data_IF_225394185219
#
_entry.id   IF_225394185219
#
_cell.length_a   1.000
_cell.length_b   1.000
_cell.length_c   1.000
_cell.angle_alpha   90.00
_cell.angle_beta   90.00
_cell.angle_gamma   90.00
#
_symmetry.space_group_name_H-M   'P 1'
#
loop_
_entity.id
_entity.type
_entity.pdbx_description
1 polymer ?
#
# COMPACT_ATOMS: atom_id res chain seq x y z
N UNK A 1 -4.75 -19.05 -21.13
CA UNK A 1 -3.09 -18.16 -20.83
C UNK A 1 -3.02 -18.06 -19.71
N UNK A 2 -4.41 -16.86 -18.85
CA UNK A 2 -4.56 -16.58 -17.36
C UNK A 2 -3.61 -17.81 -16.71
N UNK A 3 -4.60 -19.01 -16.68
CA UNK A 3 -3.94 -19.88 -15.68
C UNK A 3 -2.48 -20.30 -15.34
N UNK A 4 -1.68 -19.86 -16.70
CA UNK A 4 -0.57 -20.33 -16.78
C UNK A 4 0.56 -19.53 -16.44
N UNK A 5 -0.29 -18.04 -16.64
CA UNK A 5 0.46 -16.83 -15.99
C UNK A 5 0.13 -16.73 -14.59
N UNK A 6 -1.10 -17.27 -14.10
CA UNK A 6 -1.18 -16.90 -12.85
C UNK A 6 -0.17 -18.52 -12.18
N UNK A 7 0.10 -19.42 -12.01
CA UNK A 7 0.96 -20.60 -12.06
C UNK A 7 2.10 -20.17 -12.07
N UNK A 8 2.63 -18.95 -13.14
CA UNK A 8 3.86 -18.67 -12.94
C UNK A 8 4.08 -17.95 -11.33
N UNK A 9 3.07 -16.68 -11.83
CA UNK A 9 2.94 -15.83 -10.36
C UNK A 9 2.92 -16.38 -8.72
N UNK A 10 2.34 -17.43 -8.98
CA UNK A 10 2.49 -18.19 -7.67
C UNK A 10 3.83 -18.59 -7.53
N UNK A 11 4.65 -19.45 -8.58
CA UNK A 11 5.80 -20.21 -8.31
C UNK A 11 7.07 -19.01 -7.81
N UNK A 12 6.66 -18.16 -8.47
CA UNK A 12 7.84 -17.01 -8.62
C UNK A 12 7.84 -16.51 -7.17
N UNK A 13 6.81 -15.97 -6.78
CA UNK A 13 6.88 -15.49 -5.43
C UNK A 13 7.11 -16.36 -3.89
N UNK A 14 6.26 -17.73 -4.70
CA UNK A 14 6.87 -18.95 -3.31
C UNK A 14 7.86 -19.00 -3.03
N UNK A 15 8.69 -19.02 -4.64
CA UNK A 15 10.33 -19.01 -4.66
C UNK A 15 11.25 -18.22 -4.30
N UNK A 16 10.45 -16.80 -4.51
CA UNK A 16 10.73 -15.90 -4.14
C UNK A 16 11.35 -15.51 -2.06
N UNK A 17 9.88 -15.99 -1.53
CA UNK A 17 9.39 -16.09 -0.22
C UNK A 17 10.63 -16.94 0.93
N UNK A 18 10.42 -18.06 -0.21
CA UNK A 18 11.49 -19.56 0.66
C UNK A 18 12.89 -19.80 -0.10
N UNK A 19 13.83 -18.68 -0.93
CA UNK A 19 14.83 -18.89 -1.23
C UNK A 19 15.57 -19.43 -0.01
N UNK A 20 15.62 -20.82 -0.36
CA UNK A 20 16.68 -21.44 -0.11
C UNK A 20 18.21 -21.52 -1.08
N UNK A 21 18.60 -20.97 -0.02
CA UNK A 21 20.05 -20.81 -1.09
C UNK A 21 20.39 -22.01 -1.39
N UNK A 22 20.42 -22.05 -2.88
CA UNK A 22 20.78 -23.34 -4.41
C UNK A 22 20.07 -23.71 -5.23
N UNK A 23 19.50 -23.02 -5.53
CA UNK A 23 19.27 -23.21 -6.98
C UNK A 23 19.46 -22.69 -8.14
N UNK A 24 20.23 -23.37 -9.13
CA UNK A 24 20.78 -22.56 -10.01
C UNK A 24 19.78 -21.97 -11.39
N UNK A 25 18.88 -21.03 -10.40
CA UNK A 25 17.76 -20.57 -10.97
C UNK A 25 18.09 -19.33 -12.19
N UNK A 26 18.01 -19.35 -12.96
CA UNK A 26 18.02 -17.86 -13.71
C UNK A 26 17.97 -17.10 -13.95
N UNK A 27 15.93 -17.02 -13.15
CA UNK A 27 15.12 -15.60 -12.96
C UNK A 27 15.97 -15.06 -11.32
N UNK A 28 16.82 -15.92 -10.55
CA UNK A 28 16.71 -15.44 -8.98
C UNK A 28 18.59 -15.15 -9.18
N UNK A 29 19.28 -15.71 -10.22
CA UNK A 29 20.52 -16.17 -9.92
C UNK A 29 21.25 -14.18 -10.43
N UNK A 30 20.11 -13.36 -11.01
CA UNK A 30 20.36 -12.16 -11.31
C UNK A 30 19.75 -11.23 -10.33
N UNK A 31 20.59 -10.14 -9.87
CA UNK A 31 20.22 -9.32 -8.37
C UNK A 31 18.98 -8.24 -9.23
N UNK A 32 18.53 -7.80 -10.51
CA UNK A 32 17.21 -7.28 -11.03
C UNK A 32 16.23 -7.94 -11.73
N UNK A 33 16.29 -9.20 -12.03
CA UNK A 33 15.19 -9.94 -12.99
C UNK A 33 13.56 -9.85 -12.01
N UNK A 34 13.57 -10.31 -10.43
CA UNK A 34 12.58 -10.32 -9.92
C UNK A 34 12.23 -8.69 -10.07
N UNK A 35 12.88 -7.93 -9.98
CA UNK A 35 12.09 -6.34 -9.88
C UNK A 35 11.36 -5.92 -11.16
N UNK A 36 12.32 -6.41 -12.41
CA UNK A 36 11.51 -6.18 -13.43
C UNK A 36 10.29 -6.77 -13.59
N UNK A 37 10.03 -8.84 -12.98
CA UNK A 37 8.90 -9.32 -13.00
C UNK A 37 8.08 -8.41 -12.04
N UNK A 38 7.93 -8.07 -11.46
CA UNK A 38 7.68 -7.03 -10.01
C UNK A 38 6.92 -6.13 -10.52
N UNK A 39 7.82 -5.19 -11.84
CA UNK A 39 7.25 -3.98 -12.20
C UNK A 39 6.54 -4.12 -13.40
N UNK A 40 6.16 -5.15 -14.12
CA UNK A 40 5.51 -6.15 -15.00
C UNK A 40 4.30 -6.44 -14.17
N UNK A 41 4.04 -7.27 -13.28
CA UNK A 41 3.16 -7.16 -12.65
C UNK A 41 2.40 -6.18 -11.80
N UNK A 42 2.37 -4.88 -11.78
CA UNK A 42 2.40 -3.63 -11.33
C UNK A 42 1.72 -3.11 -12.60
N UNK A 43 1.75 -3.59 -13.99
CA UNK A 43 1.43 -2.45 -15.36
C UNK A 43 0.07 -3.22 -15.25
N UNK A 44 -1.40 -2.27 -15.75
CA UNK A 44 -2.90 -2.04 -15.28
C UNK A 44 -2.85 -3.29 -16.80
N UNK A 45 -2.28 -3.43 -17.44
CA UNK A 45 -2.50 -4.09 -18.95
C UNK A 45 -2.00 -5.69 -18.46
N UNK A 46 -1.10 -6.24 -17.31
CA UNK A 46 -0.91 -7.13 -16.83
C UNK A 46 -1.65 -7.66 -15.10
N UNK A 47 -2.91 -7.33 -15.15
CA UNK A 47 -3.54 -7.72 -14.11
C UNK A 47 -3.94 -8.82 -14.07
N UNK A 48 -4.00 -9.97 -13.39
CA UNK A 48 -4.25 -11.23 -13.40
C UNK A 48 -5.03 -11.14 -11.99
N UNK A 49 -7.10 -11.37 -12.49
CA UNK A 49 -7.92 -11.41 -11.47
C UNK A 49 -7.70 -12.24 -10.18
N UNK A 50 -7.94 -11.50 -9.54
CA UNK A 50 -7.60 -11.83 -7.89
C UNK A 50 -8.11 -13.72 -7.59
N UNK A 51 -9.44 -13.92 -8.13
CA UNK A 51 -10.05 -14.90 -7.87
C UNK A 51 -9.44 -15.88 -8.43
N UNK A 52 -8.44 -16.04 -9.79
CA UNK A 52 -7.69 -16.99 -10.35
C UNK A 52 -6.04 -17.37 -9.58
N UNK A 53 -6.17 -15.96 -8.89
CA UNK A 53 -4.28 -16.31 -8.40
C UNK A 53 -5.00 -17.15 -7.00
N UNK A 54 -5.71 -16.85 -6.49
CA UNK A 54 -6.77 -17.36 -4.80
C UNK A 54 -6.64 -18.54 -4.83
N UNK A 55 -7.95 -18.84 -6.45
CA UNK A 55 -8.24 -20.50 -6.42
C UNK A 55 -6.87 -21.66 -6.94
N UNK A 56 -5.91 -20.40 -7.51
CA UNK A 56 -4.39 -21.44 -8.26
C UNK A 56 -4.02 -21.74 -6.71
N UNK A 57 -3.74 -20.76 -5.63
CA UNK A 57 -2.51 -20.99 -4.76
C UNK A 57 -3.38 -21.83 -3.53
N UNK A 58 -5.29 -21.90 -3.85
CA UNK A 58 -5.52 -23.10 -2.81
C UNK A 58 -5.17 -24.38 -3.52
N UNK A 59 -5.37 -24.60 -4.48
CA UNK A 59 -5.05 -26.10 -5.02
C UNK A 59 -3.76 -26.56 -4.65
N UNK A 60 -2.06 -25.45 -4.41
CA UNK A 60 -1.81 -25.77 -4.71
C UNK A 60 -1.13 -25.79 -3.08
N UNK A 61 -1.75 -25.48 -1.59
CA UNK A 61 -1.41 -25.26 -0.78
C UNK A 61 -1.25 -26.58 0.00
N UNK A 62 -1.72 -27.98 -0.26
CA UNK A 62 -1.03 -28.84 0.51
C UNK A 62 0.34 -29.17 0.05
N UNK A 63 0.48 -29.03 -0.93
CA UNK A 63 2.19 -29.31 -1.41
C UNK A 63 3.24 -28.41 -0.35
N UNK A 64 2.86 -27.74 -0.12
CA UNK A 64 3.53 -26.51 0.62
C UNK A 64 3.11 -26.32 2.38
N UNK A 65 2.99 -27.45 3.13
CA UNK A 65 2.92 -26.75 4.20
C UNK A 65 3.27 -25.95 4.87
N UNK A 66 4.54 -25.38 4.80
CA UNK A 66 5.40 -23.82 5.28
C UNK A 66 4.41 -22.79 4.65
N UNK A 67 3.84 -22.87 3.71
CA UNK A 67 3.15 -21.11 3.02
C UNK A 67 2.16 -20.79 3.80
N UNK A 68 1.84 -19.50 3.92
CA UNK A 68 0.91 -18.41 4.69
C UNK A 68 -0.63 -19.39 4.11
N UNK A 69 -1.58 -19.14 4.69
CA UNK A 69 -3.08 -19.74 4.38
C UNK A 69 -3.94 -19.02 3.63
N UNK A 70 -3.24 -17.66 3.13
CA UNK A 70 -3.87 -16.35 2.47
C UNK A 70 -2.79 -16.42 1.30
N UNK A 71 -3.00 -16.05 0.03
CA UNK A 71 -1.99 -15.90 -1.09
C UNK A 71 -1.85 -14.65 -1.08
N UNK A 72 -3.06 -13.59 -0.47
CA UNK A 72 -1.97 -12.14 0.29
C UNK A 72 -1.47 -12.16 0.86
N UNK A 73 -1.32 -13.04 2.29
CA UNK A 73 -0.36 -12.93 3.24
C UNK A 73 1.21 -13.21 2.09
N UNK A 74 1.65 -14.14 1.28
CA UNK A 74 2.65 -14.54 0.21
C UNK A 74 2.85 -13.27 -0.34
N UNK A 75 2.08 -12.72 -1.32
CA UNK A 75 2.20 -11.44 -1.82
C UNK A 75 3.19 -10.45 -1.22
N UNK A 76 2.53 -10.05 -0.11
CA UNK A 76 2.73 -8.82 0.78
C UNK A 76 4.06 -8.70 1.05
N UNK A 77 4.30 -10.28 1.75
CA UNK A 77 5.62 -11.08 2.22
C UNK A 77 6.67 -10.75 1.19
N UNK A 78 6.49 -11.18 -0.06
CA UNK A 78 7.36 -10.70 -1.27
C UNK A 78 7.67 -9.93 -1.95
N UNK A 79 6.63 -8.69 -1.71
CA UNK A 79 6.75 -7.47 -2.33
C UNK A 79 7.34 -6.51 -1.22
N UNK A 80 7.25 -6.93 -0.19
CA UNK A 80 7.99 -6.18 1.43
C UNK A 80 9.16 -6.62 1.07
N UNK A 81 10.00 -7.33 0.64
CA UNK A 81 10.93 -7.66 0.24
C UNK A 81 11.84 -6.51 -0.88
N UNK A 82 11.24 -5.73 -1.64
CA UNK A 82 11.31 -4.90 -2.81
C UNK A 82 11.42 -3.24 -1.53
N UNK A 83 12.52 -2.47 -2.00
CA UNK A 83 12.87 -1.41 -1.33
C UNK A 83 11.80 -0.57 -0.56
N UNK A 84 11.38 0.07 -2.40
CA UNK A 84 9.91 1.05 -2.32
C UNK A 84 8.72 0.18 -1.81
N UNK A 85 8.32 -0.31 -1.36
CA UNK A 85 7.31 -1.01 -0.86
C UNK A 85 7.27 -1.94 0.15
N UNK A 86 8.68 -2.16 0.89
CA UNK A 86 8.93 -2.76 1.90
C UNK A 86 7.89 -2.13 3.13
N UNK A 87 7.98 -0.62 3.27
CA UNK A 87 7.38 -0.23 4.35
C UNK A 87 5.86 -0.11 4.58
N UNK A 88 5.02 -0.27 2.92
CA UNK A 88 3.82 -0.24 3.02
C UNK A 88 3.41 -1.68 3.58
N UNK A 89 4.31 -2.56 2.51
CA UNK A 89 3.89 -4.07 2.72
C UNK A 89 4.04 -4.49 4.13
N UNK A 90 5.30 -3.84 4.56
CA UNK A 90 5.52 -5.01 6.05
C UNK A 90 4.37 -4.46 7.24
N UNK A 91 4.05 -3.02 7.41
CA UNK A 91 3.33 -2.16 8.16
C UNK A 91 1.60 -3.48 7.85
N UNK A 92 1.31 -2.97 6.60
CA UNK A 92 -0.20 -3.89 6.53
C UNK A 92 0.27 -5.39 7.06
N UNK A 93 0.92 -6.34 6.51
CA UNK A 93 0.90 -7.27 7.25
C UNK A 93 0.85 -7.35 8.60
N UNK A 94 1.74 -6.40 9.34
CA UNK A 94 1.86 -6.66 10.82
C UNK A 94 0.55 -6.12 11.48
N UNK A 95 -0.31 -5.03 10.56
CA UNK A 95 -1.55 -4.42 10.96
C UNK A 95 -2.34 -6.36 10.98
N UNK A 96 -2.06 -7.05 9.79
CA UNK A 96 -3.45 -8.23 9.67
C UNK A 96 -2.99 -8.97 10.56
N UNK A 97 -1.67 -9.63 11.35
CA UNK A 97 -1.31 -10.13 12.29
C UNK A 97 -1.75 -9.88 13.68
N UNK A 98 -1.25 -8.60 13.86
CA UNK A 98 -1.81 -8.07 15.13
C UNK A 98 -3.56 -8.29 15.94
N UNK A 99 -4.29 -8.18 15.22
CA UNK A 99 -5.58 -8.14 15.28
C UNK A 99 -6.77 -9.76 14.58
N UNK A 100 -5.52 -10.45 14.34
CA UNK A 100 -6.26 -11.90 13.49
C UNK A 100 -7.21 -11.42 12.32
N UNK A 101 -6.39 -10.43 11.42
CA UNK A 101 -7.62 -9.84 10.57
C UNK A 101 -7.26 -10.46 9.34
N UNK A 102 -7.71 -11.23 8.73
CA UNK A 102 -7.39 -11.69 7.10
C UNK A 102 -7.47 -10.58 5.96
N UNK A 103 -7.31 -10.96 5.29
CA UNK A 103 -7.93 -10.31 4.09
C UNK A 103 -8.76 -10.44 3.22
N UNK A 104 -9.95 -9.56 3.08
CA UNK A 104 -10.92 -10.01 2.17
C UNK A 104 -10.44 -10.57 1.42
N UNK A 105 -10.03 -11.63 0.51
CA UNK A 105 -9.85 -11.77 -0.74
C UNK A 105 -11.10 -11.52 -1.41
N UNK A 106 -12.10 -11.85 -1.32
CA UNK A 106 -13.58 -11.57 -2.23
C UNK A 106 -13.64 -9.97 -2.62
N UNK A 107 -13.20 -8.93 -2.02
CA UNK A 107 -12.94 -7.64 -1.61
C UNK A 107 -12.04 -7.34 -2.88
N UNK A 108 -10.81 -7.83 -3.13
CA UNK A 108 -9.82 -7.92 -4.04
C UNK A 108 -9.88 -7.94 -5.28
N UNK A 109 -9.64 -7.13 -6.51
CA UNK A 109 -9.68 -7.60 -7.23
C UNK A 109 -8.47 -7.95 -8.33
N UNK A 110 -7.22 -7.46 -7.77
CA UNK A 110 -5.68 -8.02 -8.67
C UNK A 110 -4.64 -7.09 -7.53
N UNK A 111 -3.71 -8.03 -8.20
CA UNK A 111 -2.72 -7.64 -7.41
C UNK A 111 -1.92 -6.22 -7.15
N UNK A 112 -2.70 -5.55 -8.13
CA UNK A 112 -2.50 -3.72 -7.82
C UNK A 112 -3.52 -3.25 -6.72
N UNK A 113 -4.50 -3.71 -7.10
CA UNK A 113 -5.27 -3.39 -5.92
C UNK A 113 -5.53 -3.84 -4.62
N UNK A 114 -4.79 -4.99 -4.29
CA UNK A 114 -3.72 -5.16 -2.81
C UNK A 114 -2.96 -4.63 -2.33
N UNK A 115 -2.07 -3.93 -3.18
CA UNK A 115 -0.80 -3.04 -2.75
C UNK A 115 -1.60 -1.71 -2.94
N UNK A 116 -2.54 -1.04 -3.31
CA UNK A 116 -2.71 -0.04 -3.42
C UNK A 116 -3.66 -0.08 -2.12
N UNK A 117 -4.24 -1.44 -1.18
CA UNK A 117 -4.84 -1.31 -0.27
C UNK A 117 -4.29 -1.15 0.90
N UNK A 118 -2.91 -2.16 0.60
CA UNK A 118 -1.64 -1.73 1.80
C UNK A 118 -1.14 -0.30 1.98
N UNK A 119 -0.73 0.37 0.59
CA UNK A 119 -0.19 1.85 0.61
C UNK A 119 -1.64 2.78 1.50
N UNK A 120 -2.67 2.68 0.87
CA UNK A 120 -3.50 3.89 1.47
C UNK A 120 -4.16 2.93 2.76
N UNK A 121 -4.17 2.17 3.39
CA UNK A 121 -4.57 1.35 4.69
C UNK A 121 -4.05 2.64 5.55
N UNK A 122 -2.29 3.12 5.48
CA UNK A 122 -1.57 4.01 6.36
C UNK A 122 -2.10 5.33 6.16
N UNK A 123 -3.21 5.63 5.45
CA UNK A 123 -3.91 7.02 5.39
C UNK A 123 -5.14 6.82 5.70
N UNK A 124 -5.49 5.78 6.21
CA UNK A 124 -6.94 5.98 6.97
C UNK A 124 -7.17 6.38 8.49
N UNK A 125 -8.37 7.72 7.99
CA UNK A 125 -8.57 8.41 9.44
C UNK A 125 -8.19 7.52 10.64
N UNK A 126 -7.81 7.94 11.50
CA UNK A 126 -7.98 7.72 13.11
C UNK A 126 -9.72 7.91 13.06
N UNK A 127 -10.31 6.67 13.45
CA UNK A 127 -11.65 6.49 14.17
C UNK A 127 -11.23 6.57 15.52
N UNK A 128 -11.33 7.29 16.72
CA UNK A 128 -11.02 7.24 18.14
C UNK A 128 -12.64 6.16 18.14
N UNK A 129 -11.68 5.32 18.54
CA UNK A 129 -12.72 4.66 19.08
C UNK A 129 -14.07 5.54 20.35
N UNK A 130 -15.12 5.34 19.97
CA UNK A 130 -16.12 5.84 21.05
C UNK A 130 -16.03 5.36 22.52
N UNK A 131 -15.66 6.16 23.28
CA UNK A 131 -15.40 6.48 24.49
C UNK A 131 -15.23 5.46 25.12
N UNK A 132 -13.65 4.74 25.48
CA UNK A 132 -13.15 4.21 26.74
C UNK A 132 -11.49 4.85 26.55
N UNK A 133 -11.35 5.51 27.74
CA UNK A 133 -9.98 5.74 27.95
C UNK A 133 -9.14 4.44 28.38
N UNK A 134 -8.44 4.02 27.75
CA UNK A 134 -6.95 3.59 27.76
C UNK A 134 -5.94 3.04 27.20
N UNK A 135 -5.78 3.23 25.87
CA UNK A 135 -5.35 2.72 25.04
C UNK A 135 -4.72 3.47 24.13
N UNK A 136 -4.52 4.52 24.57
CA UNK A 136 -4.25 5.69 23.27
C UNK A 136 -3.10 5.70 23.04
N UNK A 137 -1.66 4.82 22.93
CA UNK A 137 -0.71 4.84 22.80
C UNK A 137 -0.30 3.82 21.54
N UNK A 138 -1.30 2.63 21.08
CA UNK A 138 -0.74 2.12 20.11
C UNK A 138 -1.25 2.66 18.67
N UNK A 139 -1.58 3.93 18.50
CA UNK A 139 -1.92 4.69 17.43
C UNK A 139 -0.87 5.40 17.01
N UNK A 140 0.51 5.94 17.76
CA UNK A 140 1.59 6.69 17.41
C UNK A 140 2.66 6.09 16.55
N UNK A 141 3.02 4.87 17.13
CA UNK A 141 4.19 3.86 16.65
C UNK A 141 4.29 4.28 14.75
N UNK A 142 3.00 4.28 14.14
CA UNK A 142 3.15 4.21 12.71
C UNK A 142 4.16 5.43 12.07
N UNK A 143 4.00 6.07 13.01
CA UNK A 143 4.32 7.85 11.98
C UNK A 143 6.13 7.92 12.83
N UNK A 144 6.53 7.17 13.79
CA UNK A 144 7.37 7.22 14.26
C UNK A 144 9.09 6.96 13.49
N UNK A 145 8.91 6.24 12.51
CA UNK A 145 10.05 6.01 11.82
C UNK A 145 9.68 6.36 10.20
N UNK A 146 10.55 7.45 10.41
CA UNK A 146 11.03 8.20 9.12
C UNK A 146 12.65 8.97 9.08
N UNK A 147 13.33 7.85 8.79
CA UNK A 147 14.44 8.38 7.82
C UNK A 147 14.31 8.75 6.56
N UNK A 148 14.26 9.73 6.03
CA UNK A 148 13.61 10.81 5.22
C UNK A 148 13.98 9.85 3.55
N UNK A 149 13.54 8.81 2.62
CA UNK A 149 14.41 8.75 2.23
C UNK A 149 13.28 9.16 0.68
N UNK A 150 14.38 9.87 -0.41
CA UNK A 150 14.16 10.98 -1.10
C UNK A 150 13.65 10.29 -2.55
N UNK A 151 11.97 10.65 -2.47
CA UNK A 151 11.20 10.10 -3.74
C UNK A 151 10.56 10.78 -5.04
N UNK A 152 11.21 10.51 -6.01
CA UNK A 152 10.32 11.44 -7.26
C UNK A 152 10.53 12.55 -7.53
N UNK A 153 9.79 12.88 -8.46
CA UNK A 153 9.39 14.16 -9.05
C UNK A 153 8.36 14.72 -7.86
N UNK A 154 8.94 15.40 -6.72
CA UNK A 154 7.91 15.96 -5.54
C UNK A 154 6.91 16.62 -6.49
N UNK A 155 5.99 16.35 -6.13
CA UNK A 155 3.78 17.38 -6.19
C UNK A 155 4.89 18.32 -5.45
N UNK A 156 4.73 19.36 -6.21
CA UNK A 156 4.89 20.74 -5.49
C UNK A 156 4.17 21.27 -3.88
N UNK A 157 4.72 21.46 -3.07
CA UNK A 157 4.08 22.02 -1.66
C UNK A 157 2.78 22.42 -2.08
N UNK A 158 2.06 22.25 -0.96
CA UNK A 158 0.49 22.54 -0.78
C UNK A 158 0.96 24.47 -0.91
N UNK A 159 1.63 24.83 -0.58
CA UNK A 159 2.24 26.21 -0.36
C UNK A 159 2.53 26.76 -2.13
N UNK A 160 2.91 26.05 -3.19
CA UNK A 160 3.19 26.49 -4.27
C UNK A 160 2.18 26.23 -5.20
N UNK A 161 1.59 24.85 -4.68
CA UNK A 161 -0.37 24.73 -5.43
C UNK A 161 -1.12 26.05 -5.10
N UNK A 162 -0.96 26.65 -4.01
CA UNK A 162 -2.17 28.08 -3.42
C UNK A 162 -1.25 29.19 -4.00
N UNK A 163 -0.09 29.38 -3.95
CA UNK A 163 0.72 30.06 -4.64
C UNK A 163 0.30 30.28 -6.05
N UNK A 164 0.28 29.08 -7.04
CA UNK A 164 -0.09 28.95 -8.08
C UNK A 164 -1.83 29.33 -8.70
N UNK A 165 -2.32 29.48 -7.51
CA UNK A 165 -3.74 29.72 -7.66
C UNK A 165 -4.78 28.73 -7.59
N UNK A 166 -4.55 27.49 -6.68
CA UNK A 166 -5.01 26.21 -6.25
C UNK A 166 -5.27 26.36 -5.23
N UNK A 167 -6.99 26.63 -5.24
CA UNK A 167 -7.72 26.16 -3.77
C UNK A 167 -8.08 25.22 -3.17
N UNK A 168 -7.67 25.09 -2.12
CA UNK A 168 -8.09 23.61 -1.14
C UNK A 168 -9.08 23.66 -0.58
N UNK A 169 -10.45 22.48 -0.86
CA UNK A 169 -11.60 22.48 -0.24
C UNK A 169 -11.92 21.25 0.04
N UNK A 170 -12.71 20.76 1.25
CA UNK A 170 -13.21 19.71 1.43
C UNK A 170 -14.49 19.31 1.20
N UNK A 171 -14.33 18.36 0.58
CA UNK A 171 -15.68 17.42 -0.18
C UNK A 171 -16.45 17.39 0.88
N UNK A 172 -17.67 16.59 0.04
CA UNK A 172 -18.56 15.87 1.23
C UNK A 172 -18.41 14.82 1.41
N UNK A 173 -18.71 14.01 2.77
CA UNK A 173 -17.92 13.56 3.45
C UNK A 173 -18.55 11.96 3.41
N UNK A 174 -19.22 11.62 2.53
CA UNK A 174 -19.80 10.63 1.92
C UNK A 174 -18.66 9.12 1.89
N UNK A 175 -18.01 9.71 1.26
CA UNK A 175 -16.62 8.52 1.05
C UNK A 175 -15.42 8.77 1.50
N UNK A 176 -15.32 7.96 2.52
CA UNK A 176 -14.08 8.13 3.47
C UNK A 176 -12.70 7.86 2.77
N UNK A 177 -11.96 7.96 1.17
CA UNK A 177 -11.00 7.76 0.81
C UNK A 177 -9.94 8.98 1.08
N UNK A 178 -9.09 8.62 0.98
CA UNK A 178 -8.10 9.98 0.99
C UNK A 178 -7.54 10.01 -0.80
N UNK A 179 -7.92 9.16 -1.40
CA UNK A 179 -7.74 9.03 -3.00
C UNK A 179 -9.12 9.70 -3.67
N UNK A 180 -9.85 10.08 -3.30
CA UNK A 180 -11.25 10.79 -3.64
C UNK A 180 -11.21 12.32 -3.91
N UNK A 181 -9.87 12.67 -4.86
CA UNK A 181 -9.51 13.84 -5.33
C UNK A 181 -10.80 14.30 -6.54
N UNK A 182 -11.30 15.82 -6.54
CA UNK A 182 -11.88 16.04 -7.55
C UNK A 182 -11.13 17.53 -7.77
N UNK A 183 -10.96 17.91 -8.81
CA UNK A 183 -10.36 19.03 -9.46
C UNK A 183 -11.06 19.63 -10.44
N UNK A 184 -11.47 21.23 -9.90
CA UNK A 184 -12.63 21.60 -11.06
C UNK A 184 -12.31 23.62 -10.92
N UNK A 185 -11.96 24.06 -11.88
CA UNK A 185 -12.01 25.68 -11.87
C UNK A 185 -11.16 26.35 -10.91
N UNK A 186 -9.84 25.41 -10.99
CA UNK A 186 -8.56 25.63 -9.79
C UNK A 186 -8.93 25.28 -8.56
N UNK A 187 -9.84 24.36 -8.64
CA UNK A 187 -10.69 24.39 -6.83
C UNK A 187 -10.25 22.95 -6.70
N UNK A 188 -9.07 22.24 -5.80
CA UNK A 188 -8.61 20.78 -5.40
C UNK A 188 -9.60 20.38 -4.19
N UNK A 189 -10.65 19.79 -4.55
CA UNK A 189 -12.02 19.05 -3.62
C UNK A 189 -11.42 17.48 -3.57
N UNK A 190 -11.20 17.89 -1.72
CA UNK A 190 -11.00 15.96 -0.98
C UNK A 190 -12.08 15.91 -0.32
N UNK A 191 -13.00 14.55 -1.27
CA UNK A 191 -13.89 14.52 -0.22
C UNK A 191 -14.03 13.50 0.49
N UNK A 192 -12.77 12.88 1.21
CA UNK A 192 -12.60 12.36 2.72
C UNK A 192 -12.97 12.84 4.09
N UNK A 193 -13.31 12.41 4.61
CA UNK A 193 -14.25 12.41 5.76
C UNK A 193 -13.01 13.13 7.15
N UNK A 194 -11.86 13.58 6.59
CA UNK A 194 -10.54 13.72 7.40
C UNK A 194 -10.67 15.16 7.80
N UNK A 195 -10.51 15.24 9.44
CA UNK A 195 -10.64 16.86 10.01
C UNK A 195 -8.94 17.11 9.73
N UNK A 196 -8.13 16.78 8.84
CA UNK A 196 -6.73 17.10 8.90
C UNK A 196 -6.68 18.22 7.83
N UNK A 197 -7.15 18.70 6.65
CA UNK A 197 -6.94 19.93 5.51
C UNK A 197 -7.20 21.06 6.32
N UNK A 198 -7.31 21.29 7.51
CA UNK A 198 -7.07 22.86 7.86
C UNK A 198 -5.38 23.12 7.46
N UNK A 199 -5.40 23.95 6.20
CA UNK A 199 -4.37 24.63 6.07
C UNK A 199 -4.83 26.01 7.20
N UNK A 200 -4.50 25.61 8.69
CA UNK A 200 -4.07 26.81 9.37
C UNK A 200 -3.35 28.15 8.93
N UNK A 201 -3.88 28.86 8.68
CA UNK A 201 -3.46 30.23 8.21
C UNK A 201 -2.72 30.72 9.22
N UNK A 202 -3.02 30.36 10.65
CA UNK A 202 -1.88 30.82 11.99
C UNK A 202 -0.64 30.31 12.25
N UNK A 203 0.03 29.57 10.98
CA UNK A 203 1.57 29.08 10.78
C UNK A 203 2.21 29.77 9.88
N UNK A 204 2.09 31.48 9.56
CA UNK A 204 2.09 32.28 9.06
C UNK A 204 2.45 33.33 10.04
N UNK A 205 3.70 33.59 10.68
CA UNK A 205 4.08 34.57 11.73
C UNK A 205 6.32 33.81 11.25
N UNK A 206 6.10 34.39 10.34
CA UNK A 206 8.07 34.41 10.45
C UNK A 206 8.21 35.38 11.41
N UNK A 207 9.61 34.19 12.08
CA UNK A 207 10.07 34.94 12.77
C UNK A 207 11.17 35.67 11.78
N UNK A 208 11.38 37.35 12.15
CA UNK A 208 12.10 38.12 12.05
C UNK A 208 13.57 38.58 12.15
N UNK A 209 14.41 37.85 11.70
CA UNK A 209 15.79 37.44 12.18
C UNK A 209 15.99 39.36 11.65
N UNK A 210 16.29 40.39 12.88
CA UNK A 210 17.23 41.30 12.51
C UNK A 210 18.32 41.26 12.95
#
# INVERSE_FOLDING_TARGET
MMILDGCFVIQLLRKFIHLEEKEDDPIFNMDCKFQYVCHDLLLLENQIPWFVLSCLYSVTLESYPGDPSQFSKVLLTAFGKLDSLSHNCNSYLEYLDRDDHKVDEDGVLHILDLLRTSIVFLYKPFVPPSRNLENDKKCSWWFAKKKQQKLGPEIPPATALSEAGIRFERGSANNASIMNIDFKDGVLINNSSTSGWRIDRTIIEEPHCL
#
